data_IF_201776222201
#
_entry.id   IF_201776222201
#
_cell.length_a   1.000
_cell.length_b   1.000
_cell.length_c   1.000
_cell.angle_alpha   90.00
_cell.angle_beta   90.00
_cell.angle_gamma   90.00
#
_symmetry.space_group_name_H-M   'P 1'
#
loop_
_entity.id
_entity.type
_entity.pdbx_description
1 polymer ?
#
# COMPACT_ATOMS: atom_id res chain seq x y z
N UNK A 1 13.84 18.80 3.07
CA UNK A 1 12.96 18.21 2.73
C UNK A 1 12.27 19.32 3.89
N UNK A 2 10.55 19.55 3.12
CA UNK A 2 9.80 20.25 3.39
C UNK A 2 8.90 19.11 4.44
N UNK A 3 8.93 19.76 5.64
CA UNK A 3 7.20 19.36 6.58
C UNK A 3 5.73 18.94 5.84
N UNK A 4 5.63 18.04 5.79
CA UNK A 4 3.79 18.01 5.21
C UNK A 4 3.09 17.96 6.58
N UNK A 5 1.85 18.38 6.10
CA UNK A 5 0.81 18.33 6.91
C UNK A 5 0.11 17.04 7.09
N UNK A 6 -0.45 17.01 8.88
CA UNK A 6 -1.10 15.30 8.73
C UNK A 6 -1.86 15.06 7.78
N UNK A 7 -3.03 16.01 6.83
CA UNK A 7 -4.21 15.38 6.10
C UNK A 7 -3.48 15.13 5.08
N UNK A 8 -2.57 16.33 4.45
CA UNK A 8 -1.49 16.37 3.25
C UNK A 8 -1.13 14.52 2.84
N UNK A 9 -0.30 14.33 3.91
CA UNK A 9 0.50 13.21 4.59
C UNK A 9 -0.51 12.06 3.79
N UNK A 10 -1.63 12.28 4.98
CA UNK A 10 -2.87 11.29 4.90
C UNK A 10 -3.14 10.92 3.69
N UNK A 11 -3.40 11.55 2.83
CA UNK A 11 -3.79 11.64 0.99
C UNK A 11 -3.29 10.43 0.61
N UNK A 12 -1.84 10.56 0.90
CA UNK A 12 -0.32 9.36 0.36
C UNK A 12 -0.80 8.44 0.86
N UNK A 13 -0.88 8.12 2.20
CA UNK A 13 -1.42 7.01 3.04
C UNK A 13 -2.57 6.42 3.44
N UNK A 14 -3.69 6.42 2.97
CA UNK A 14 -4.97 6.32 2.99
C UNK A 14 -5.44 6.06 4.82
N UNK A 15 -5.59 7.42 5.29
CA UNK A 15 -6.25 7.69 6.67
C UNK A 15 -5.51 6.62 7.61
N UNK A 16 -4.09 6.67 7.46
CA UNK A 16 -3.30 5.70 8.61
C UNK A 16 -2.59 6.57 9.37
N UNK A 17 -2.10 7.64 8.99
CA UNK A 17 -1.21 8.95 9.69
C UNK A 17 -1.99 9.23 10.89
N UNK A 18 -1.13 8.56 12.18
CA UNK A 18 -1.69 8.96 13.28
C UNK A 18 -0.78 10.72 13.73
N UNK A 19 -1.82 10.83 14.74
CA UNK A 19 -1.13 12.48 15.19
C UNK A 19 0.67 12.42 16.26
N UNK A 20 0.78 10.55 16.21
CA UNK A 20 2.16 10.51 16.73
C UNK A 20 3.11 10.70 15.51
N UNK A 21 2.76 10.60 14.14
CA UNK A 21 3.45 10.89 12.71
C UNK A 21 3.91 12.28 12.40
N UNK A 22 5.09 12.35 12.36
CA UNK A 22 5.21 13.58 11.17
C UNK A 22 5.82 13.68 9.92
N UNK A 23 5.49 13.54 8.78
CA UNK A 23 5.63 13.55 7.13
C UNK A 23 6.68 14.76 6.86
N UNK A 24 7.75 14.45 6.48
CA UNK A 24 8.77 14.98 5.39
C UNK A 24 8.18 14.66 3.69
N UNK A 25 8.68 15.47 2.88
CA UNK A 25 8.51 15.33 1.55
C UNK A 25 9.73 14.34 1.02
N UNK A 26 9.70 13.27 0.50
CA UNK A 26 10.85 12.45 -0.38
C UNK A 26 10.77 13.08 -1.54
N UNK A 27 12.17 13.06 -1.74
CA UNK A 27 12.09 13.33 -2.97
C UNK A 27 12.53 12.10 -3.63
N UNK A 28 12.36 11.41 -4.56
CA UNK A 28 13.43 10.32 -5.53
C UNK A 28 15.21 11.12 -4.97
N UNK A 29 15.79 9.65 -4.85
CA UNK A 29 17.41 9.51 -4.04
C UNK A 29 17.82 11.09 -2.89
N UNK A 30 16.52 11.07 -2.12
CA UNK A 30 16.90 11.62 -1.20
C UNK A 30 16.02 11.70 0.06
N UNK A 31 15.21 10.87 -0.23
CA UNK A 31 14.11 10.24 1.31
C UNK A 31 14.92 9.51 2.14
N UNK A 32 14.17 9.05 2.90
CA UNK A 32 14.77 7.98 4.17
C UNK A 32 14.74 6.37 3.70
N UNK A 33 16.04 5.31 3.97
CA UNK A 33 16.15 4.70 3.62
C UNK A 33 16.59 3.14 4.69
N UNK A 34 16.65 2.09 4.41
CA UNK A 34 17.57 1.04 5.13
C UNK A 34 18.59 1.41 5.40
N UNK A 35 18.46 1.42 7.15
CA UNK A 35 19.62 1.58 7.72
C UNK A 35 19.54 3.08 8.75
N UNK A 36 18.51 3.70 7.83
CA UNK A 36 18.56 5.11 8.83
C UNK A 36 17.41 5.09 9.86
N UNK A 37 16.83 4.06 10.48
CA UNK A 37 15.74 3.63 11.54
C UNK A 37 16.79 4.36 12.34
N UNK A 38 15.60 5.12 13.27
CA UNK A 38 16.30 5.73 14.65
C UNK A 38 17.11 7.11 14.32
N UNK A 39 17.33 7.59 13.04
CA UNK A 39 18.25 8.28 12.70
C UNK A 39 17.33 9.67 13.25
N UNK A 40 17.58 10.77 12.94
CA UNK A 40 17.05 12.21 13.35
C UNK A 40 16.27 13.23 11.98
N UNK A 41 15.24 13.62 12.24
CA UNK A 41 14.66 14.08 11.39
C UNK A 41 14.67 15.83 12.13
N UNK A 42 15.85 17.17 11.41
CA UNK A 42 16.01 17.98 11.75
C UNK A 42 15.62 19.25 11.23
N UNK A 43 15.13 19.97 11.89
CA UNK A 43 14.62 21.31 11.61
C UNK A 43 15.08 22.44 11.92
N UNK A 44 15.83 23.47 10.76
CA UNK A 44 16.52 24.66 11.82
C UNK A 44 15.09 26.05 12.12
N UNK A 45 15.64 26.42 12.69
CA UNK A 45 14.73 27.69 13.52
C UNK A 45 15.51 28.96 14.00
N UNK A 46 15.63 29.99 13.57
CA UNK A 46 16.24 30.98 14.16
C UNK A 46 17.57 30.92 14.78
N UNK A 47 18.40 29.90 13.72
CA UNK A 47 19.73 29.06 14.11
C UNK A 47 19.78 28.34 15.08
N UNK A 48 18.65 27.91 15.73
CA UNK A 48 18.84 26.62 16.75
C UNK A 48 18.11 25.55 15.74
N UNK A 49 19.04 24.33 15.53
CA UNK A 49 18.90 22.85 15.13
C UNK A 49 18.08 22.39 16.44
N UNK A 50 16.50 21.80 15.43
CA UNK A 50 15.30 20.98 16.47
C UNK A 50 14.95 19.84 15.81
N UNK A 51 15.03 18.57 16.77
CA UNK A 51 14.56 17.31 16.17
C UNK A 51 13.70 17.03 16.32
N UNK A 52 12.66 17.27 15.03
CA UNK A 52 11.28 16.96 14.57
C UNK A 52 10.67 15.78 14.84
N UNK A 53 11.63 14.66 14.31
CA UNK A 53 11.14 13.81 14.35
C UNK A 53 12.07 12.19 14.43
N UNK A 54 11.84 11.36 14.30
CA UNK A 54 12.88 9.97 14.55
C UNK A 54 12.21 9.08 13.80
N UNK A 55 13.68 8.49 12.67
CA UNK A 55 12.76 7.63 11.47
C UNK A 55 12.80 6.59 11.63
N UNK A 56 11.24 6.19 10.85
CA UNK A 56 10.63 4.57 11.54
C UNK A 56 11.16 4.01 10.07
N UNK A 57 11.41 2.29 10.03
CA UNK A 57 11.98 1.86 8.85
C UNK A 57 10.72 2.31 7.66
N UNK A 58 11.11 2.88 6.63
CA UNK A 58 10.82 3.36 5.18
C UNK A 58 11.19 1.94 4.09
N UNK A 59 10.70 2.50 3.36
CA UNK A 59 10.58 1.45 1.92
C UNK A 59 12.02 2.31 0.89
N UNK A 60 12.93 3.09 0.88
CA UNK A 60 13.93 3.83 0.75
C UNK A 60 13.45 5.09 -0.30
N UNK A 61 13.25 6.11 -0.02
CA UNK A 61 12.62 7.40 -0.67
C UNK A 61 12.16 7.18 -1.91
N UNK A 62 10.73 7.07 -2.27
CA UNK A 62 10.11 6.46 -3.90
C UNK A 62 10.36 7.95 -4.46
N UNK A 63 10.41 8.85 -3.91
CA UNK A 63 9.59 10.38 -4.70
C UNK A 63 8.15 10.43 -4.92
N UNK A 64 7.40 9.05 -4.81
CA UNK A 64 6.16 9.06 -4.90
C UNK A 64 5.40 9.45 -3.21
N UNK A 65 5.60 9.59 -2.60
CA UNK A 65 4.93 9.26 -1.09
C UNK A 65 6.08 10.31 -0.27
N UNK A 66 5.24 10.82 1.05
CA UNK A 66 6.33 11.35 2.20
C UNK A 66 6.71 10.78 3.05
N UNK A 67 8.20 11.12 3.46
CA UNK A 67 8.13 10.05 4.36
C UNK A 67 8.05 10.18 6.22
N UNK A 68 7.77 9.07 6.30
CA UNK A 68 6.94 9.00 7.84
C UNK A 68 8.19 8.96 9.20
N UNK A 69 8.01 9.87 9.87
CA UNK A 69 9.17 10.10 11.23
C UNK A 69 7.68 9.67 13.02
N UNK A 70 8.37 9.25 13.59
CA UNK A 70 7.56 9.31 14.52
C UNK A 70 8.12 11.13 15.41
N UNK A 71 6.73 11.37 15.56
CA UNK A 71 6.41 12.67 15.86
C UNK A 71 7.12 13.27 17.14
N UNK A 72 8.29 13.80 17.46
CA UNK A 72 9.09 13.75 18.80
C UNK A 72 8.20 15.02 19.89
N UNK A 73 7.66 15.64 19.53
CA UNK A 73 6.63 16.86 19.87
C UNK A 73 5.19 15.70 20.52
N UNK A 74 5.00 14.26 20.08
CA UNK A 74 4.22 14.09 20.80
C UNK A 74 4.65 13.36 22.25
N UNK A 75 6.30 13.13 21.98
CA UNK A 75 6.91 11.96 23.55
C UNK A 75 7.43 12.77 24.63
N UNK A 76 7.62 14.49 24.49
CA UNK A 76 8.27 15.13 25.70
C UNK A 76 7.81 14.68 26.99
N UNK A 77 6.81 13.90 27.01
CA UNK A 77 6.39 13.95 28.42
C UNK A 77 7.71 12.39 28.80
N UNK A 78 7.37 11.60 28.16
CA UNK A 78 8.08 10.28 27.84
C UNK A 78 9.55 10.59 27.82
N UNK A 79 10.17 11.40 26.82
CA UNK A 79 11.62 11.84 27.29
C UNK A 79 12.03 12.99 28.36
N UNK A 80 11.05 13.83 29.06
CA UNK A 80 11.70 14.28 30.30
C UNK A 80 11.30 13.49 31.60
N UNK A 81 10.94 12.05 31.23
CA UNK A 81 10.63 11.12 32.42
C UNK A 81 11.91 10.44 32.34
N UNK A 82 12.51 10.26 31.30
CA UNK A 82 13.08 9.13 31.08
C UNK A 82 15.01 9.31 30.59
N UNK A 83 15.21 10.62 30.27
CA UNK A 83 16.78 11.64 30.36
C UNK A 83 17.05 12.45 31.28
N UNK A 84 17.44 11.81 32.42
CA UNK A 84 17.73 13.10 33.70
C UNK A 84 18.89 13.08 33.45
N UNK A 85 19.62 14.31 33.81
CA UNK A 85 20.48 14.80 33.94
C UNK A 85 21.29 15.21 32.38
N UNK A 86 20.87 15.53 31.57
CA UNK A 86 21.28 16.24 30.08
C UNK A 86 19.89 17.62 30.08
N UNK A 87 20.59 19.01 29.77
CA UNK A 87 19.85 20.45 29.44
C UNK A 87 19.33 19.91 28.18
N UNK A 88 18.18 19.23 28.25
CA UNK A 88 17.22 19.56 26.96
C UNK A 88 15.68 20.31 27.17
N UNK A 89 15.99 21.26 26.38
CA UNK A 89 15.04 22.02 25.96
C UNK A 89 13.97 22.12 24.32
N UNK A 90 12.67 22.36 25.42
CA UNK A 90 11.53 22.02 24.11
C UNK A 90 11.30 23.46 23.58
N UNK A 91 11.36 23.98 21.72
CA UNK A 91 10.68 24.82 21.38
C UNK A 91 9.42 24.70 21.42
N UNK A 92 8.80 25.91 21.52
CA UNK A 92 7.33 25.96 20.86
C UNK A 92 6.78 26.51 19.66
N UNK A 93 6.45 25.74 18.71
CA UNK A 93 6.19 26.11 17.06
C UNK A 93 5.07 26.69 17.43
N UNK A 94 5.35 28.39 16.83
CA UNK A 94 4.04 28.92 17.15
C UNK A 94 4.27 29.46 14.97
N UNK A 95 2.36 29.18 14.45
CA UNK A 95 2.54 29.77 13.68
C UNK A 95 1.25 30.97 13.39
N UNK A 96 1.86 31.84 12.46
CA UNK A 96 0.71 32.82 12.91
C UNK A 96 0.48 33.22 11.84
N UNK A 97 0.03 31.73 10.49
CA UNK A 97 -0.98 31.88 9.69
C UNK A 97 -2.20 30.72 10.04
N UNK A 98 -3.33 30.52 9.17
CA UNK A 98 -4.45 30.04 8.95
C UNK A 98 -3.39 28.10 8.76
N UNK A 99 -3.70 26.85 9.43
CA UNK A 99 -3.33 25.85 9.10
C UNK A 99 -4.06 25.25 7.97
N UNK A 100 -2.82 25.68 6.98
CA UNK A 100 -3.45 25.04 5.27
C UNK A 100 -3.71 23.45 5.21
N UNK A 101 -3.32 22.76 5.92
CA UNK A 101 -3.34 21.52 6.06
C UNK A 101 -4.54 21.11 6.56
N UNK A 102 -5.32 22.12 7.56
CA UNK A 102 -6.37 21.44 8.15
C UNK A 102 -8.03 21.61 7.74
N UNK A 103 -7.80 22.63 6.01
CA UNK A 103 -8.62 22.74 5.06
C UNK A 103 -8.14 21.50 3.71
N UNK A 104 -6.95 20.63 3.95
CA UNK A 104 -6.78 19.90 2.79
C UNK A 104 -7.42 19.13 2.20
N UNK A 105 -7.85 19.35 1.21
CA UNK A 105 -8.66 18.06 0.42
C UNK A 105 -8.12 17.40 -0.31
N UNK A 106 -8.18 15.84 -0.52
CA UNK A 106 -6.82 15.53 -1.03
C UNK A 106 -7.10 15.34 -2.66
N UNK A 107 -6.74 16.62 -3.22
CA UNK A 107 -7.27 16.53 -4.95
C UNK A 107 -5.89 15.23 -5.42
N UNK A 108 -6.91 14.19 -6.05
CA UNK A 108 -6.53 12.73 -6.00
C UNK A 108 -5.12 12.28 -6.87
N UNK A 109 -3.71 13.20 -6.55
CA UNK A 109 -2.89 13.09 -6.99
C UNK A 109 -1.51 11.90 -6.43
N UNK A 110 -1.66 11.65 -5.09
CA UNK A 110 -0.49 10.63 -4.07
C UNK A 110 -1.89 9.69 -3.56
N UNK A 111 -1.84 8.69 -4.16
CA UNK A 111 -2.22 7.45 -3.57
C UNK A 111 -1.42 6.79 -3.26
N UNK A 112 -1.13 5.91 -1.86
CA UNK A 112 -0.42 5.42 -1.31
C UNK A 112 -0.21 3.91 -2.13
N UNK A 113 0.86 3.26 -2.01
CA UNK A 113 1.67 2.29 -3.01
C UNK A 113 0.02 1.15 -3.15
N UNK A 114 -0.58 0.80 -2.40
CA UNK A 114 -1.56 0.17 -1.81
C UNK A 114 -2.53 0.22 -1.28
N UNK A 115 -4.07 -0.12 -1.96
CA UNK A 115 -5.16 0.37 -1.43
C UNK A 115 -5.42 -0.08 0.16
N UNK A 116 -5.92 0.06 1.27
CA UNK A 116 -5.67 -0.19 2.89
C UNK A 116 -6.40 -1.48 2.56
N UNK A 117 -5.69 -2.37 3.33
CA UNK A 117 -6.29 -4.09 3.64
C UNK A 117 -5.89 -4.20 4.73
N UNK A 118 -6.56 -5.15 5.68
CA UNK A 118 -6.24 -5.64 6.79
C UNK A 118 -7.44 -5.52 7.62
N UNK A 119 -8.19 -4.30 8.31
CA UNK A 119 -8.70 -4.47 8.82
C UNK A 119 -10.50 -4.74 8.28
N UNK A 120 -10.96 -5.15 8.67
CA UNK A 120 -12.32 -6.02 8.16
C UNK A 120 -12.58 -6.70 7.09
N UNK A 121 -11.03 -6.75 6.77
CA UNK A 121 -11.03 -7.98 5.39
C UNK A 121 -11.83 -9.52 5.70
N UNK A 122 -11.55 -10.29 4.98
CA UNK A 122 -12.40 -11.47 4.48
C UNK A 122 -10.63 -12.31 3.88
N UNK A 123 -10.50 -12.82 5.73
CA UNK A 123 -8.90 -13.74 5.33
C UNK A 123 -9.23 -15.18 4.88
N UNK A 124 -8.32 -15.32 3.65
CA UNK A 124 -8.04 -16.87 3.28
C UNK A 124 -8.06 -17.69 4.18
N UNK A 125 -8.01 -19.04 3.97
CA UNK A 125 -7.63 -19.95 4.58
C UNK A 125 -5.93 -20.06 4.69
N UNK A 126 -5.34 -20.45 5.66
CA UNK A 126 -3.75 -20.55 6.14
C UNK A 126 -3.84 -22.21 5.51
N UNK A 127 -3.66 -22.67 3.90
CA UNK A 127 -3.46 -24.11 3.61
C UNK A 127 -2.45 -23.34 2.11
N UNK A 128 -1.80 -24.80 2.31
CA UNK A 128 -0.47 -25.03 0.86
C UNK A 128 -1.95 -24.71 -0.13
N UNK A 129 -1.08 -24.49 -1.14
CA UNK A 129 -1.99 -24.37 -2.70
C UNK A 129 -3.73 -24.14 -2.53
N UNK A 130 -3.80 -23.54 -1.58
CA UNK A 130 -5.32 -23.06 -1.43
C UNK A 130 -5.78 -22.01 -2.46
N UNK A 131 -6.96 -21.84 -1.80
CA UNK A 131 -8.14 -21.04 -1.94
C UNK A 131 -8.94 -20.40 -1.20
N UNK A 132 -9.87 -19.52 -1.79
CA UNK A 132 -10.95 -19.24 -1.17
C UNK A 132 -12.32 -20.19 -0.96
N UNK A 133 -12.93 -19.58 0.01
CA UNK A 133 -14.23 -20.20 -0.57
C UNK A 133 -14.77 -19.50 -1.77
N UNK A 134 -16.11 -19.78 -2.00
CA UNK A 134 -16.78 -18.57 -3.58
C UNK A 134 -17.19 -17.90 -2.72
N UNK A 135 -16.56 -17.09 -3.76
CA UNK A 135 -16.81 -14.80 -3.10
C UNK A 135 -17.93 -14.84 -4.41
N UNK A 136 -19.07 -14.55 -3.69
CA UNK A 136 -20.19 -13.67 -4.86
C UNK A 136 -19.53 -12.37 -4.72
N UNK A 137 -19.99 -12.09 -6.03
CA UNK A 137 -19.72 -10.45 -6.54
C UNK A 137 -21.12 -9.77 -6.15
N UNK A 138 -20.42 -8.41 -5.54
CA UNK A 138 -21.79 -7.35 -5.30
C UNK A 138 -21.97 -6.77 -6.87
N UNK A 139 -21.38 -6.63 -7.59
CA UNK A 139 -21.65 -6.53 -9.12
C UNK A 139 -20.80 -7.44 -9.86
N UNK A 140 -21.55 -7.19 -11.34
CA UNK A 140 -21.09 -8.35 -12.15
C UNK A 140 -19.72 -7.65 -12.62
N UNK A 141 -19.10 -8.58 -12.71
CA UNK A 141 -17.52 -8.10 -13.26
C UNK A 141 -17.00 -8.92 -14.64
N UNK A 142 -16.78 -7.86 -15.35
CA UNK A 142 -16.59 -8.14 -17.48
C UNK A 142 -15.32 -8.61 -17.47
N UNK A 143 -14.89 -9.46 -17.84
CA UNK A 143 -13.16 -9.66 -18.15
C UNK A 143 -13.28 -10.72 -19.65
N UNK A 144 -12.96 -10.16 -20.74
CA UNK A 144 -12.65 -10.88 -22.18
C UNK A 144 -14.16 -11.08 -22.56
N UNK A 145 -14.99 -9.96 -22.07
CA UNK A 145 -16.77 -10.05 -22.71
C UNK A 145 -17.39 -11.39 -22.13
N UNK A 146 -16.67 -12.13 -21.23
CA UNK A 146 -17.46 -12.94 -20.35
C UNK A 146 -17.85 -11.86 -18.90
N UNK A 147 -18.99 -12.33 -18.26
CA UNK A 147 -19.44 -11.72 -17.29
C UNK A 147 -19.24 -12.94 -16.14
N UNK A 148 -18.95 -12.39 -15.03
CA UNK A 148 -18.59 -13.13 -13.76
C UNK A 148 -19.49 -12.33 -12.21
N UNK A 149 -20.12 -13.35 -11.97
CA UNK A 149 -20.54 -12.99 -10.58
C UNK A 149 -19.82 -13.73 -9.54
N UNK A 150 -18.86 -14.14 -9.54
CA UNK A 150 -18.40 -14.77 -8.35
C UNK A 150 -16.67 -15.04 -8.57
N UNK A 151 -16.15 -14.64 -7.85
CA UNK A 151 -14.33 -14.80 -8.10
C UNK A 151 -14.07 -15.83 -6.58
N UNK A 152 -12.51 -16.41 -6.95
CA UNK A 152 -11.80 -17.09 -6.01
C UNK A 152 -10.39 -16.21 -5.89
N UNK A 153 -10.20 -16.61 -4.33
CA UNK A 153 -8.76 -15.83 -4.73
C UNK A 153 -8.03 -16.94 -3.98
N UNK A 154 -6.91 -17.31 -4.71
CA UNK A 154 -6.29 -18.42 -4.51
C UNK A 154 -4.99 -17.45 -3.52
N UNK A 155 -4.12 -19.11 -3.30
CA UNK A 155 -3.26 -18.63 -2.46
C UNK A 155 -1.62 -18.51 -3.12
N UNK A 156 -1.77 -18.77 -4.17
CA UNK A 156 -0.59 -18.00 -5.03
C UNK A 156 -0.87 -17.39 -6.19
N UNK A 157 -1.34 -16.62 -5.28
CA UNK A 157 -1.21 -14.91 -6.67
C UNK A 157 -2.29 -14.79 -7.56
N UNK A 158 -3.22 -15.60 -7.63
CA UNK A 158 -3.67 -15.39 -8.93
C UNK A 158 -5.57 -15.54 -8.36
N UNK A 159 -6.87 -15.18 -9.19
CA UNK A 159 -7.93 -15.31 -9.44
C UNK A 159 -8.49 -15.84 -10.30
N UNK A 160 -9.55 -17.07 -10.04
CA UNK A 160 -10.28 -17.75 -10.98
C UNK A 160 -11.59 -17.46 -10.68
N UNK A 161 -13.08 -17.29 -11.76
CA UNK A 161 -14.06 -17.00 -11.73
C UNK A 161 -15.31 -18.06 -12.03
N UNK A 162 -14.24 -19.61 -12.01
CA UNK A 162 -15.18 -21.18 -12.07
C UNK A 162 -15.11 -21.65 -11.12
N UNK A 163 -13.78 -21.98 -10.67
CA UNK A 163 -13.91 -22.96 -9.20
C UNK A 163 -12.88 -22.67 -8.63
N UNK A 164 -11.93 -23.15 -7.62
CA UNK A 164 -10.56 -22.93 -6.68
C UNK A 164 -9.47 -23.86 -7.95
N UNK A 165 -8.42 -23.22 -7.70
CA UNK A 165 -7.31 -24.17 -8.79
C UNK A 165 -6.03 -24.57 -7.95
N UNK A 166 -5.90 -25.57 -7.00
CA UNK A 166 -5.15 -25.76 -6.46
C UNK A 166 -3.63 -26.73 -7.46
N UNK A 167 -3.07 -25.31 -7.24
CA UNK A 167 -1.38 -25.53 -8.23
C UNK A 167 -0.34 -24.13 -7.76
N UNK A 168 0.59 -24.64 -7.77
CA UNK A 168 1.97 -23.75 -6.76
C UNK A 168 2.14 -22.81 -7.99
N UNK A 169 2.47 -23.33 -9.24
CA UNK A 169 3.11 -22.44 -10.57
C UNK A 169 2.06 -23.09 -12.04
N UNK A 170 2.11 -21.94 -13.28
CA UNK A 170 1.55 -22.18 -13.93
C UNK A 170 2.35 -23.20 -14.91
N UNK A 171 1.61 -24.49 -15.18
CA UNK A 171 2.40 -25.44 -15.58
C UNK A 171 1.99 -25.27 -17.32
N UNK A 172 1.11 -24.56 -17.47
CA UNK A 172 0.54 -24.64 -19.40
C UNK A 172 0.88 -23.08 -19.68
N UNK A 173 0.82 -23.08 -20.82
CA UNK A 173 0.60 -22.08 -21.93
C UNK A 173 -0.83 -21.57 -21.93
N UNK A 174 -1.51 -20.52 -21.76
CA UNK A 174 -2.66 -19.91 -21.59
C UNK A 174 -3.70 -20.56 -22.42
N UNK A 175 -3.43 -21.52 -23.38
CA UNK A 175 -3.82 -22.16 -24.40
C UNK A 175 -4.60 -23.71 -23.72
N UNK A 176 -4.03 -24.07 -23.08
CA UNK A 176 -4.89 -25.56 -22.34
C UNK A 176 -5.55 -25.58 -21.03
N UNK A 177 -5.88 -24.03 -20.42
CA UNK A 177 -6.40 -24.31 -19.13
C UNK A 177 -7.88 -24.18 -19.18
N UNK A 178 -8.41 -23.56 -20.63
CA UNK A 178 -10.00 -23.27 -21.11
C UNK A 178 -10.55 -22.20 -19.82
N UNK A 179 -10.08 -21.64 -19.45
CA UNK A 179 -10.73 -20.70 -18.08
C UNK A 179 -10.30 -19.36 -17.93
N UNK A 180 -10.64 -18.30 -17.57
CA UNK A 180 -10.04 -16.93 -17.76
C UNK A 180 -9.46 -16.95 -15.95
N UNK A 181 -8.26 -16.46 -15.77
CA UNK A 181 -7.29 -16.34 -15.11
C UNK A 181 -6.72 -14.88 -14.60
N UNK A 182 -6.91 -14.05 -13.25
CA UNK A 182 -5.99 -12.82 -13.44
C UNK A 182 -5.24 -13.00 -12.45
N UNK A 183 -4.01 -13.45 -13.07
CA UNK A 183 -2.63 -14.01 -12.11
C UNK A 183 -2.06 -12.49 -12.26
N UNK A 184 -1.55 -11.73 -10.69
CA UNK A 184 -0.29 -10.48 -10.45
C UNK A 184 0.75 -11.35 -10.32
N UNK A 185 0.59 -12.65 -9.24
CA UNK A 185 2.05 -13.16 -8.85
C UNK A 185 1.80 -14.55 -8.77
N UNK A 186 1.20 -15.48 -10.36
CA UNK A 186 1.40 -16.41 -9.80
C UNK A 186 2.33 -17.88 -9.59
N UNK A 187 2.84 -17.98 -8.08
CA UNK A 187 4.03 -18.42 -7.63
C UNK A 187 3.57 -19.10 -6.08
N UNK A 188 4.68 -20.42 -6.43
CA UNK A 188 4.59 -21.08 -5.22
C UNK A 188 4.28 -20.33 -3.68
N UNK A 189 3.42 -19.97 -3.17
CA UNK A 189 3.63 -18.71 -1.90
C UNK A 189 2.65 -19.69 -0.89
N UNK A 190 2.97 -19.78 0.51
CA UNK A 190 3.03 -20.52 1.43
C UNK A 190 2.59 -19.37 2.64
N UNK A 191 1.21 -18.95 2.83
CA UNK A 191 0.16 -18.59 3.68
C UNK A 191 0.28 -19.01 5.38
N UNK A 192 0.76 -20.71 5.33
CA UNK A 192 0.98 -21.67 6.09
C UNK A 192 1.92 -20.90 7.54
N UNK A 193 2.93 -20.64 7.26
CA UNK A 193 4.57 -20.26 8.03
C UNK A 193 4.25 -18.40 8.29
N UNK A 194 4.12 -17.65 7.52
CA UNK A 194 3.86 -16.12 7.47
C UNK A 194 3.06 -15.81 6.75
N UNK A 195 2.16 -13.87 6.84
CA UNK A 195 1.67 -13.46 5.75
C UNK A 195 0.25 -14.17 5.86
N UNK A 196 -0.78 -12.94 5.80
CA UNK A 196 -1.73 -12.97 5.29
C UNK A 196 -2.79 -12.97 3.87
N UNK A 197 -3.42 -13.33 3.22
CA UNK A 197 -4.50 -13.35 1.91
C UNK A 197 -5.36 -13.04 2.53
N UNK A 198 -6.04 -11.64 1.92
CA UNK A 198 -7.05 -11.26 2.33
C UNK A 198 -7.51 -10.37 1.46
N UNK A 199 -9.39 -10.52 1.44
CA UNK A 199 -10.03 -9.76 0.63
C UNK A 199 -10.92 -8.83 0.87
N UNK A 200 -11.74 -7.90 0.08
CA UNK A 200 -12.99 -7.78 0.50
C UNK A 200 -13.99 -6.43 -0.59
N UNK A 201 -14.88 -6.53 -0.74
CA UNK A 201 -15.88 -5.46 -1.56
C UNK A 201 -15.88 -4.15 -1.28
N UNK A 202 -16.14 -3.36 -1.80
CA UNK A 202 -16.34 -1.91 -1.71
C UNK A 202 -17.48 -1.02 -2.75
N UNK A 203 -18.29 -0.89 -2.33
CA UNK A 203 -19.85 -0.19 -3.18
C UNK A 203 -20.03 1.20 -2.81
N UNK A 204 -18.99 1.99 -1.86
CA UNK A 204 -19.20 3.02 -1.26
C UNK A 204 -18.41 3.61 -0.90
N UNK A 205 -18.28 4.98 -0.46
CA UNK A 205 -17.38 5.51 0.03
C UNK A 205 -16.18 6.19 -0.69
N UNK A 206 -15.16 7.00 -0.08
CA UNK A 206 -13.65 7.40 -0.73
C UNK A 206 -13.00 6.47 -1.76
N UNK A 207 -12.92 4.95 -1.58
CA UNK A 207 -12.35 4.55 -2.45
C UNK A 207 -12.60 4.32 -4.11
N UNK A 208 -13.93 4.71 -3.93
CA UNK A 208 -14.55 4.39 -4.89
C UNK A 208 -14.00 5.63 -6.30
N UNK A 209 -14.24 7.36 -5.31
CA UNK A 209 -13.56 8.22 -5.58
C UNK A 209 -12.20 8.15 -5.91
N UNK A 210 -11.38 7.88 -5.15
CA UNK A 210 -10.04 7.45 -5.51
C UNK A 210 -9.71 6.57 -6.25
N UNK A 211 -10.55 5.48 -6.94
CA UNK A 211 -10.46 4.58 -8.22
C UNK A 211 -10.79 5.40 -9.32
N UNK A 212 -11.80 6.16 -9.42
CA UNK A 212 -12.59 7.27 -10.52
C UNK A 212 -11.51 8.31 -10.69
N UNK A 213 -10.96 8.54 -10.09
CA UNK A 213 -9.98 9.99 -10.00
C UNK A 213 -8.22 9.27 -10.96
N UNK A 214 -7.90 8.16 -10.08
CA UNK A 214 -6.80 7.55 -10.62
C UNK A 214 -7.24 7.14 -12.13
N UNK A 215 -8.05 6.37 -12.75
CA UNK A 215 -8.52 5.66 -14.08
C UNK A 215 -8.70 7.27 -14.66
N UNK A 216 -9.42 8.23 -14.38
CA UNK A 216 -10.00 8.90 -14.93
C UNK A 216 -7.95 10.42 -15.56
N UNK A 217 -7.25 10.15 -14.72
CA UNK A 217 -5.66 10.72 -14.89
C UNK A 217 -5.09 9.62 -15.91
N UNK A 218 -4.98 8.02 -15.77
CA UNK A 218 -4.51 8.04 -16.19
C UNK A 218 -4.81 7.52 -17.94
N UNK A 219 -6.30 6.87 -17.84
CA UNK A 219 -6.87 7.25 -19.45
C UNK A 219 -7.86 8.35 -19.64
N UNK A 220 -6.68 9.13 -20.33
CA UNK A 220 -6.96 10.60 -21.01
C UNK A 220 -8.34 10.07 -21.62
N UNK A 221 -9.64 10.72 -21.37
CA UNK A 221 -10.99 10.87 -22.03
C UNK A 221 -12.00 9.44 -21.46
N UNK A 222 -11.35 8.54 -21.02
CA UNK A 222 -12.51 7.61 -20.07
C UNK A 222 -14.05 8.32 -19.02
N UNK A 223 -13.76 8.92 -18.66
CA UNK A 223 -14.99 9.97 -17.90
C UNK A 223 -15.37 8.53 -16.82
N UNK A 224 -14.80 7.97 -16.59
CA UNK A 224 -15.48 6.64 -15.66
C UNK A 224 -15.78 7.47 -14.38
N UNK A 225 -16.29 6.49 -14.06
CA UNK A 225 -17.03 6.51 -11.94
C UNK A 225 -16.73 5.32 -11.70
N UNK A 226 -16.18 4.95 -10.82
CA UNK A 226 -16.18 3.59 -9.91
C UNK A 226 -17.46 3.43 -9.26
N UNK A 227 -17.88 1.97 -9.61
CA UNK A 227 -19.58 1.70 -8.78
C UNK A 227 -18.91 0.73 -7.77
N UNK A 228 -17.68 0.02 -7.91
CA UNK A 228 -17.18 -1.17 -7.22
C UNK A 228 -16.06 -1.20 -7.17
N UNK A 229 -15.75 -1.83 -6.07
CA UNK A 229 -14.30 -2.63 -6.12
C UNK A 229 -14.23 -3.96 -5.54
N UNK A 230 -13.07 -4.78 -5.63
CA UNK A 230 -12.86 -6.00 -5.14
C UNK A 230 -11.14 -5.74 -5.28
N UNK A 231 -10.62 -6.02 -3.77
CA UNK A 231 -9.44 -5.79 -3.11
C UNK A 231 -8.87 -7.08 -2.88
N UNK A 232 -7.81 -7.82 -3.00
CA UNK A 232 -7.34 -8.96 -3.04
C UNK A 232 -6.17 -9.01 -2.57
N UNK A 233 -5.55 -9.10 -1.47
CA UNK A 233 -3.93 -8.72 -0.78
C UNK A 233 -3.01 -9.80 -0.31
N UNK A 234 -2.16 -9.98 -0.99
CA UNK A 234 -1.18 -10.86 0.05
C UNK A 234 -0.47 -10.43 0.49
N UNK A 235 -0.49 -9.90 1.81
CA UNK A 235 1.11 -9.87 2.78
C UNK A 235 1.70 -10.27 3.17
N UNK A 236 2.81 -10.11 3.32
CA UNK A 236 3.99 -10.24 3.86
C UNK A 236 4.31 -12.26 3.43
N UNK A 237 3.46 -12.98 2.41
CA UNK A 237 3.03 -13.83 1.82
C UNK A 237 4.61 -14.64 1.79
N UNK A 238 5.58 -15.65 2.75
CA UNK A 238 6.61 -16.19 1.97
C UNK A 238 6.88 -16.92 0.80
N UNK A 239 7.19 -17.39 -0.33
CA UNK A 239 7.47 -18.50 -1.42
C UNK A 239 7.27 -19.82 -0.18
N UNK A 240 6.91 -20.87 -1.15
CA UNK A 240 7.20 -22.45 -0.60
C UNK A 240 8.83 -22.52 -0.18
N UNK A 241 9.02 -23.32 0.64
CA UNK A 241 10.48 -23.69 1.24
C UNK A 241 11.14 -22.58 1.56
N UNK A 242 10.58 -20.73 1.53
CA UNK A 242 11.40 -20.07 1.83
C UNK A 242 10.99 -18.79 2.89
N UNK A 243 10.83 -19.55 4.13
CA UNK A 243 10.14 -18.70 5.34
C UNK A 243 10.41 -17.25 5.77
N UNK A 244 11.83 -16.83 4.97
CA UNK A 244 12.81 -15.75 5.20
C UNK A 244 12.60 -14.69 3.80
N UNK A 245 11.35 -14.74 2.86
CA UNK A 245 10.91 -14.18 1.74
C UNK A 245 9.83 -13.69 2.24
N UNK A 246 9.49 -12.52 1.94
CA UNK A 246 8.13 -11.99 2.58
C UNK A 246 7.73 -11.49 0.84
N UNK A 247 6.57 -11.24 0.57
CA UNK A 247 6.05 -10.59 -0.72
C UNK A 247 4.53 -10.02 -0.26
N UNK A 248 4.38 -8.58 -0.68
CA UNK A 248 2.98 -7.83 -0.53
C UNK A 248 3.03 -7.84 -1.66
N UNK A 249 1.36 -8.14 -2.45
CA UNK A 249 0.71 -7.56 -3.00
C UNK A 249 -0.55 -7.27 -3.59
N UNK A 250 -0.94 -6.61 -4.40
CA UNK A 250 -2.85 -6.27 -4.69
C UNK A 250 -3.37 -6.89 -5.83
N UNK A 251 -4.43 -7.29 -6.23
CA UNK A 251 -5.33 -7.09 -6.91
C UNK A 251 -6.48 -6.37 -6.93
N UNK A 252 -6.77 -5.61 -7.81
CA UNK A 252 -7.61 -4.15 -7.65
C UNK A 252 -8.94 -4.60 -8.80
N UNK A 253 -10.11 -5.03 -8.61
CA UNK A 253 -11.06 -5.30 -9.79
C UNK A 253 -11.66 -3.93 -9.83
N UNK A 254 -11.90 -2.97 -10.99
CA UNK A 254 -12.87 -1.91 -10.39
C UNK A 254 -14.15 -2.28 -11.87
N UNK A 255 -15.15 -1.92 -11.59
CA UNK A 255 -16.32 -1.88 -12.11
C UNK A 255 -17.06 -0.37 -12.16
N UNK A 256 -17.06 0.37 -13.02
CA UNK A 256 -18.30 1.58 -13.31
C UNK A 256 -19.08 1.62 -14.61
N UNK A 257 -19.82 1.59 -14.60
CA UNK A 257 -21.30 2.07 -15.79
C UNK A 257 -21.17 0.70 -16.67
N UNK A 258 -19.80 1.28 -17.47
CA UNK A 258 -19.98 0.11 -19.13
C UNK A 258 -18.34 -0.14 -19.44
N UNK A 259 -17.61 -0.09 -18.00
CA UNK A 259 -16.30 -0.15 -18.34
C UNK A 259 -15.82 -1.00 -16.85
N UNK A 260 -14.85 -1.88 -17.36
CA UNK A 260 -14.40 -3.12 -16.66
C UNK A 260 -13.01 -2.70 -16.43
N UNK A 261 -12.02 -1.74 -15.57
CA UNK A 261 -10.39 -1.90 -15.74
C UNK A 261 -9.76 -2.87 -14.34
N UNK A 262 -8.88 -3.17 -15.03
CA UNK A 262 -8.20 -3.62 -13.85
C UNK A 262 -6.75 -2.86 -13.98
N UNK A 263 -6.57 -2.43 -12.17
CA UNK A 263 -5.63 -2.04 -11.81
C UNK A 263 -3.99 -2.55 -10.93
N UNK A 264 -3.04 -2.67 -11.80
CA UNK A 264 -1.85 -2.68 -11.07
C UNK A 264 -1.68 -3.46 -9.72
N UNK A 265 -0.48 -3.97 -9.45
CA UNK A 265 -0.09 -4.95 -8.62
C UNK A 265 1.47 -4.17 -8.09
N UNK A 266 1.83 -3.79 -6.92
CA UNK A 266 3.05 -3.30 -6.21
C UNK A 266 3.79 -4.00 -5.29
N UNK A 267 5.02 -4.17 -5.28
CA UNK A 267 5.55 -5.91 -5.20
C UNK A 267 6.89 -4.80 -4.05
N UNK A 268 6.75 -5.67 -2.74
CA UNK A 268 8.24 -5.19 -1.65
C UNK A 268 8.05 -6.77 -1.51
N UNK A 269 9.61 -7.28 -1.28
CA UNK A 269 10.06 -8.03 -0.94
C UNK A 269 11.27 -7.70 -0.18
N UNK A 270 11.74 -8.60 0.97
CA UNK A 270 13.11 -8.90 1.59
C UNK A 270 13.56 -9.71 1.56
N UNK A 271 14.13 -9.97 0.27
CA UNK A 271 15.67 -11.17 0.75
C UNK A 271 16.33 -10.78 -0.20
N UNK A 272 17.44 -10.78 0.45
CA UNK A 272 19.36 -10.62 -0.33
C UNK A 272 19.32 -11.06 -1.14
N UNK A 273 20.22 -10.85 -2.37
CA UNK A 273 20.59 -11.28 -3.57
C UNK A 273 20.17 -11.85 -5.13
N UNK A 274 19.82 -10.98 -5.71
CA UNK A 274 19.98 -11.05 -7.62
C UNK A 274 20.53 -9.34 -7.91
N UNK A 275 21.82 -9.52 -8.54
CA UNK A 275 22.34 -8.39 -9.15
C UNK A 275 21.42 -8.21 -10.43
N UNK A 276 21.27 -6.62 -10.76
CA UNK A 276 21.58 -5.99 -12.12
C UNK A 276 21.90 -4.32 -12.27
N UNK A 277 22.92 -4.52 -12.28
CA UNK A 277 23.41 -2.75 -13.20
C UNK A 277 22.73 -2.60 -13.89
N UNK A 278 22.90 -1.12 -14.35
CA UNK A 278 22.52 -0.15 -15.72
C UNK A 278 22.68 0.50 -15.31
N UNK A 279 24.09 1.17 -15.73
CA UNK A 279 24.28 2.18 -16.53
C UNK A 279 24.35 2.59 -18.07
N UNK A 280 23.70 3.18 -18.78
CA UNK A 280 23.93 3.44 -19.99
C UNK A 280 24.20 5.12 -20.45
N UNK A 281 24.64 5.61 -20.59
CA UNK A 281 25.02 7.31 -20.77
C UNK A 281 23.81 7.81 -21.43
#
# INVERSE_FOLDING_TARGET
MKIVGNKECDCSFMDIITPTMICAEGNADEGTCYGDSGGPLQCEQDSVWILAGVTNPSSCGTGIAPDIYARVSKFQNWIMENVNGTDIGFVTFTSDGEDKDSSFLCSGKDIGLFYPFGNEDIENPSVDDGSSNLVLLEEPFVYFGHVYQQVYVNNNGHLTFDEPLSQPIPNYLHSQLNRDIIAVCWTDMDNRVNGTISYRQVTSGRLLLAASNYLNQYFQNLNFTASWLFIATWDKVPYYNNPQSESTFQVVLVSGQKHVIYTHALWSSRSDHISCRGKVK
#
